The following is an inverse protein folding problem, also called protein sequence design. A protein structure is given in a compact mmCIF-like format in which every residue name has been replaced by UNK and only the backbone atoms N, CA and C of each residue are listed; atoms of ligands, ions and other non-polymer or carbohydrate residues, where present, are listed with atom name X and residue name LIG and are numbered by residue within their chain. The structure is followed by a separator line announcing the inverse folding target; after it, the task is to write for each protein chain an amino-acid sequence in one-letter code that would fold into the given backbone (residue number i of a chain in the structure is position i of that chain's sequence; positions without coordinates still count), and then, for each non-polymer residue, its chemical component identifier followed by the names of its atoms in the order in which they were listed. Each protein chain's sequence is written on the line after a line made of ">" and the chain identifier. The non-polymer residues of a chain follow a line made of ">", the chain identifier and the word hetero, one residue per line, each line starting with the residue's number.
data_IF_122590598105
#
_entry.id   IF_122590598105
#
_cell.length_a   1.000
_cell.length_b   1.000
_cell.length_c   1.000
_cell.angle_alpha   90.00
_cell.angle_beta   90.00
_cell.angle_gamma   90.00
#
_symmetry.space_group_name_H-M   'P 1'
#
loop_
_entity.id
_entity.type
_entity.pdbx_description
1 polymer ?
#
# COMPACT_ATOMS: atom_id res chain seq x y z
N UNK A 1 3.36 -6.10 33.03
CA UNK A 1 2.44 -5.41 31.72
C UNK A 1 2.31 -6.02 30.44
N UNK A 2 0.96 -6.16 29.99
CA UNK A 2 0.55 -7.51 28.47
C UNK A 2 1.27 -6.81 27.50
N UNK A 3 2.28 -7.73 26.68
CA UNK A 3 2.81 -7.09 25.43
C UNK A 3 2.30 -6.34 24.64
N UNK A 4 1.34 -4.89 24.31
CA UNK A 4 1.01 -4.78 23.18
C UNK A 4 1.36 -4.55 22.48
N UNK A 5 0.52 -4.60 21.52
CA UNK A 5 0.85 -4.22 19.83
C UNK A 5 0.31 -2.69 19.50
N UNK A 6 0.98 -1.41 19.61
CA UNK A 6 0.41 -0.43 18.79
C UNK A 6 0.01 -0.43 17.35
N UNK A 7 -1.48 -0.36 17.05
CA UNK A 7 -1.25 0.32 15.44
C UNK A 7 -2.07 1.87 15.51
N UNK A 8 -1.48 2.38 14.03
CA UNK A 8 -1.57 3.91 13.67
C UNK A 8 -1.99 3.65 12.51
N UNK A 9 -3.24 4.40 12.03
CA UNK A 9 -3.70 4.46 10.43
C UNK A 9 -5.01 3.54 10.26
N UNK A 10 -6.01 3.07 11.17
CA UNK A 10 -7.06 2.29 10.64
C UNK A 10 -8.23 2.57 9.20
N UNK A 11 -7.37 3.03 8.58
CA UNK A 11 -8.18 2.68 7.19
C UNK A 11 -8.53 1.71 6.80
N UNK A 12 -8.60 2.02 5.55
CA UNK A 12 -9.21 0.33 4.22
C UNK A 12 -8.51 -0.60 4.46
N UNK A 13 -6.58 -0.39 4.76
CA UNK A 13 -6.04 -1.50 4.98
C UNK A 13 -5.90 -1.80 6.23
N UNK A 14 -5.22 -0.38 7.26
CA UNK A 14 -4.87 -1.09 8.88
C UNK A 14 -5.86 -1.22 9.55
N UNK A 15 -7.18 -0.85 9.41
CA UNK A 15 -8.22 -1.11 10.17
C UNK A 15 -8.51 -2.71 10.46
N UNK A 16 -8.49 -3.30 8.96
CA UNK A 16 -8.35 -4.71 9.00
C UNK A 16 -7.29 -5.57 9.26
N UNK A 17 -6.29 -4.98 8.80
CA UNK A 17 -4.57 -5.49 9.84
C UNK A 17 -5.09 -5.34 11.36
N UNK A 18 -5.56 -4.52 12.03
CA UNK A 18 -5.08 -4.15 13.51
C UNK A 18 -6.71 -5.06 13.46
N UNK A 19 -7.53 -5.55 13.06
CA UNK A 19 -8.61 -5.91 13.62
C UNK A 19 -7.77 -7.88 13.62
N UNK A 20 -7.06 -8.24 12.59
CA UNK A 20 -6.96 -9.55 12.60
C UNK A 20 -5.99 -9.72 14.05
N UNK A 21 -5.02 -8.62 14.11
CA UNK A 21 -4.44 -8.77 15.82
C UNK A 21 -5.62 -8.55 16.93
N UNK A 22 -6.12 -8.09 17.26
CA UNK A 22 -7.79 -8.07 17.81
C UNK A 22 -8.22 -9.88 18.11
N UNK A 23 -8.36 -10.09 16.27
CA UNK A 23 -8.86 -11.33 16.57
C UNK A 23 -8.30 -12.71 16.90
N UNK A 24 -7.24 -12.44 16.90
CA UNK A 24 -6.03 -13.47 17.15
C UNK A 24 -5.68 -13.15 18.94
N UNK A 25 -6.58 -12.28 19.61
CA UNK A 25 -6.12 -12.37 21.02
C UNK A 25 -4.77 -11.53 21.65
N UNK A 26 -4.54 -10.64 20.84
CA UNK A 26 -3.31 -8.88 20.62
C UNK A 26 -3.84 -8.44 21.40
N UNK A 27 -3.70 -8.10 22.83
CA UNK A 27 -3.37 -6.61 23.17
C UNK A 27 -2.80 -5.52 22.11
N UNK A 28 -4.45 -4.66 21.82
CA UNK A 28 -3.59 -3.36 21.05
C UNK A 28 -4.10 -2.19 21.15
N UNK A 29 -3.44 -1.21 21.17
CA UNK A 29 -3.72 -0.14 21.37
C UNK A 29 -3.30 0.46 20.19
N UNK A 30 -4.89 1.59 19.80
CA UNK A 30 -5.12 2.11 18.53
C UNK A 30 -5.43 3.41 18.30
N UNK A 31 -4.50 4.56 17.05
CA UNK A 31 -5.06 5.55 17.19
C UNK A 31 -5.73 5.92 15.63
N UNK A 32 -6.25 6.39 15.28
CA UNK A 32 -6.36 7.29 13.78
C UNK A 32 -6.72 8.89 14.02
N UNK A 33 -6.49 9.86 13.16
CA UNK A 33 -6.30 11.07 13.63
C UNK A 33 -8.32 11.51 12.81
N UNK A 34 -8.71 10.20 12.16
CA UNK A 34 -10.04 10.55 12.08
C UNK A 34 -10.56 9.37 13.47
N UNK A 35 -11.79 9.68 13.96
CA UNK A 35 -12.28 9.44 15.16
C UNK A 35 -13.42 8.12 15.08
N UNK A 36 -13.87 8.19 13.78
CA UNK A 36 -14.70 7.04 13.28
C UNK A 36 -13.81 5.95 12.84
N UNK A 37 -13.20 5.94 12.28
CA UNK A 37 -11.98 4.85 12.21
C UNK A 37 -11.55 4.14 13.46
N UNK A 38 -12.17 4.85 14.32
CA UNK A 38 -11.46 4.04 16.02
C UNK A 38 -12.63 3.43 16.71
N UNK A 39 -14.64 3.82 15.85
CA UNK A 39 -15.40 3.45 16.53
C UNK A 39 -14.88 1.61 16.51
N UNK A 40 -15.28 1.09 15.36
CA UNK A 40 -15.04 -0.35 15.47
C UNK A 40 -13.96 -1.26 16.47
N UNK A 41 -13.13 -0.40 17.32
CA UNK A 41 -11.95 -0.67 17.78
C UNK A 41 -12.56 -0.19 19.59
N UNK A 42 -13.43 0.85 19.49
CA UNK A 42 -13.80 0.98 21.09
C UNK A 42 -14.89 0.16 21.76
N UNK A 43 -14.42 -0.10 23.18
CA UNK A 43 -15.22 -0.71 24.16
C UNK A 43 -14.56 -2.86 23.62
N UNK A 44 -14.02 -3.09 23.15
CA UNK A 44 -13.62 -4.34 22.73
C UNK A 44 -12.64 -4.71 23.98
N UNK A 45 -12.85 -5.76 24.68
CA UNK A 45 -11.62 -6.63 25.28
C UNK A 45 -10.21 -6.69 24.79
N UNK A 46 -9.31 -6.40 24.95
CA UNK A 46 -8.24 -6.36 25.09
C UNK A 46 -7.58 -5.24 23.77
N UNK A 47 -8.41 -4.22 23.56
CA UNK A 47 -8.18 -2.91 23.19
C UNK A 47 -8.12 -1.66 23.73
N UNK A 48 -7.28 -1.01 23.37
CA UNK A 48 -7.46 0.90 23.89
C UNK A 48 -7.12 1.91 22.74
N UNK A 49 -8.24 2.32 23.03
CA UNK A 49 -8.28 3.37 21.95
C UNK A 49 -7.63 5.25 22.52
N UNK A 50 -6.26 5.18 22.06
CA UNK A 50 -5.65 5.74 22.84
C UNK A 50 -5.52 7.55 21.63
N UNK A 51 -5.23 8.82 22.43
CA UNK A 51 -5.41 10.32 21.68
C UNK A 51 -4.62 10.66 20.74
N UNK A 52 -3.42 10.01 20.75
CA UNK A 52 -2.45 10.25 20.04
C UNK A 52 -1.56 9.44 19.24
N UNK A 53 -0.45 9.56 18.36
CA UNK A 53 0.71 8.82 18.15
C UNK A 53 1.48 8.21 19.39
N UNK A 54 1.93 9.37 20.38
CA UNK A 54 2.87 9.34 21.15
C UNK A 54 1.82 8.29 22.62
N UNK A 55 1.09 8.14 22.80
CA UNK A 55 0.30 7.65 24.12
C UNK A 55 -0.13 6.04 22.91
N UNK A 56 0.24 5.73 21.98
CA UNK A 56 0.39 4.70 21.43
C UNK A 56 1.65 4.39 21.68
N UNK A 57 2.62 4.63 21.29
CA UNK A 57 3.99 4.38 21.49
C UNK A 57 4.46 4.23 23.50
N UNK A 58 3.64 5.18 23.95
CA UNK A 58 4.25 4.65 25.46
C UNK A 58 4.05 3.85 26.21
N UNK A 59 2.58 2.90 25.43
CA UNK A 59 2.42 1.64 25.56
C UNK A 59 2.43 0.78 25.22
N UNK A 60 3.32 0.25 24.03
CA UNK A 60 3.68 -0.66 23.38
C UNK A 60 5.11 -0.91 23.32
N UNK A 61 5.44 -2.00 22.88
CA UNK A 61 7.22 -2.68 22.44
C UNK A 61 6.79 -2.78 20.84
N UNK A 62 5.71 -3.49 20.33
CA UNK A 62 5.73 -3.04 18.85
C UNK A 62 4.57 -2.10 18.31
N UNK A 63 4.81 -1.54 17.19
CA UNK A 63 4.04 -0.16 16.89
C UNK A 63 4.14 -0.33 14.89
N UNK A 64 2.53 -0.87 14.68
CA UNK A 64 2.35 -0.82 12.85
C UNK A 64 2.02 0.58 12.66
N UNK A 65 2.41 1.00 11.75
CA UNK A 65 1.80 2.84 10.83
C UNK A 65 1.03 2.08 9.72
N UNK A 66 -0.09 2.45 9.07
CA UNK A 66 -0.74 2.47 7.88
C UNK A 66 -1.31 3.76 7.43
N UNK A 67 0.03 4.23 6.62
CA UNK A 67 -0.63 5.91 6.94
C UNK A 67 -0.64 5.98 5.06
N UNK A 68 -1.23 7.36 3.99
CA UNK A 68 -1.77 7.41 3.04
C UNK A 68 0.08 8.30 2.32
N UNK A 69 0.47 9.04 3.20
CA UNK A 69 1.50 9.61 2.17
C UNK A 69 2.91 9.63 3.42
N UNK A 70 3.94 10.73 2.72
CA UNK A 70 5.00 11.01 3.22
C UNK A 70 5.19 12.05 4.62
N UNK A 71 4.48 12.83 4.54
CA UNK A 71 4.10 13.95 5.42
C UNK A 71 3.11 13.78 6.55
N UNK A 72 2.24 12.94 6.39
CA UNK A 72 1.30 12.02 7.16
C UNK A 72 2.42 11.15 8.35
N UNK A 73 3.27 10.37 7.78
CA UNK A 73 4.37 9.40 7.94
C UNK A 73 5.15 10.31 9.24
N UNK A 74 5.78 11.39 8.40
CA UNK A 74 6.63 12.23 9.25
C UNK A 74 6.17 12.91 10.31
N UNK A 75 4.88 13.23 10.20
CA UNK A 75 4.08 13.75 11.34
C UNK A 75 3.99 12.96 12.57
N UNK A 76 3.32 11.47 12.23
CA UNK A 76 3.10 10.62 13.09
C UNK A 76 4.10 10.19 13.69
N UNK A 77 5.60 10.34 13.36
CA UNK A 77 6.67 9.72 13.45
C UNK A 77 7.36 11.30 14.88
N UNK A 78 7.41 12.15 14.38
CA UNK A 78 8.41 12.84 14.45
C UNK A 78 7.33 14.24 14.68
N UNK A 79 5.91 14.35 15.00
CA UNK A 79 5.29 15.16 15.05
C UNK A 79 5.71 15.75 16.85
N UNK A 80 4.66 16.75 17.43
CA UNK A 80 4.60 17.34 18.80
C UNK A 80 4.05 16.49 19.59
N UNK A 81 2.99 15.21 19.00
CA UNK A 81 2.57 14.15 19.75
C UNK A 81 2.50 12.75 18.84
N UNK A 82 3.76 12.48 18.05
CA UNK A 82 4.07 11.53 17.47
C UNK A 82 4.99 10.71 18.10
N UNK A 83 5.29 9.66 17.33
CA UNK A 83 5.51 8.37 18.18
C UNK A 83 6.76 8.52 18.84
N UNK A 84 8.23 9.75 18.21
CA UNK A 84 9.17 9.90 18.79
C UNK A 84 8.90 10.55 20.19
N UNK A 85 7.90 11.20 20.30
CA UNK A 85 7.36 12.21 21.74
C UNK A 85 7.13 10.88 22.82
N UNK A 86 6.90 9.66 22.31
CA UNK A 86 5.91 8.71 23.39
C UNK A 86 6.87 7.78 23.97
N UNK A 87 7.51 7.09 22.54
CA UNK A 87 8.54 6.01 22.31
C UNK A 87 9.43 6.09 23.26
N UNK A 88 9.55 4.66 24.23
CA UNK A 88 10.58 3.94 24.97
C UNK A 88 11.80 3.77 24.54
N UNK A 89 12.77 3.62 24.92
CA UNK A 89 14.29 2.65 24.45
C UNK A 89 13.61 1.05 24.07
N UNK A 90 13.83 0.34 22.83
CA UNK A 90 13.48 -0.89 22.57
C UNK A 90 12.26 -0.93 22.14
N UNK A 91 11.59 0.45 21.88
CA UNK A 91 10.31 -0.18 21.06
C UNK A 91 10.54 -0.07 19.09
N UNK A 92 10.32 -0.77 19.18
CA UNK A 92 10.17 -1.23 17.12
C UNK A 92 8.65 -1.02 16.87
N UNK A 93 9.14 -0.36 15.76
CA UNK A 93 8.08 0.58 14.96
C UNK A 93 8.03 -0.39 13.41
N UNK A 94 7.06 0.02 12.98
CA UNK A 94 7.28 -1.08 11.38
C UNK A 94 5.61 -0.45 10.62
N UNK A 95 6.30 0.53 9.49
CA UNK A 95 5.70 1.30 8.29
C UNK A 95 5.39 0.33 7.84
N UNK A 96 4.40 -0.03 7.26
CA UNK A 96 3.50 -0.49 6.18
C UNK A 96 3.34 0.36 5.41
N UNK A 97 3.40 1.58 5.15
CA UNK A 97 3.02 2.81 4.11
C UNK A 97 3.87 2.58 2.64
N UNK A 98 3.35 2.78 1.91
CA UNK A 98 4.14 2.84 0.56
C UNK A 98 4.64 4.29 0.90
N UNK A 99 5.71 4.78 0.97
CA UNK A 99 6.59 6.13 0.80
C UNK A 99 7.92 6.19 0.23
N UNK A 100 8.14 7.48 0.06
CA UNK A 100 9.47 7.21 -0.30
C UNK A 100 10.79 6.57 0.63
N UNK A 101 11.74 5.97 0.13
CA UNK A 101 12.96 5.39 0.78
C UNK A 101 13.79 6.44 1.42
N UNK A 102 13.62 7.49 1.20
CA UNK A 102 14.23 8.95 1.95
C UNK A 102 13.49 9.29 3.07
N UNK A 103 12.55 9.17 3.25
CA UNK A 103 11.44 9.18 4.46
C UNK A 103 12.14 8.41 5.30
N UNK A 104 11.61 6.84 5.09
CA UNK A 104 12.53 6.02 5.93
C UNK A 104 13.66 5.96 6.31
N UNK A 105 14.57 6.20 5.89
CA UNK A 105 15.84 6.23 5.99
C UNK A 105 15.94 7.34 7.05
N UNK A 106 15.50 8.76 6.78
CA UNK A 106 15.43 9.62 7.32
C UNK A 106 15.08 9.41 9.37
N UNK A 107 13.67 8.70 9.35
CA UNK A 107 12.78 8.19 10.68
C UNK A 107 13.95 7.62 11.28
N UNK A 108 14.45 6.04 10.53
CA UNK A 108 15.24 5.16 10.71
C UNK A 108 16.28 6.34 12.15
N UNK A 109 16.96 7.01 11.47
CA UNK A 109 18.06 7.67 11.81
C UNK A 109 17.85 8.67 12.99
N UNK A 110 16.51 8.95 13.08
CA UNK A 110 16.27 10.07 14.00
C UNK A 110 15.64 9.31 15.50
N UNK A 111 14.65 8.21 15.17
CA UNK A 111 14.19 7.27 15.73
C UNK A 111 15.63 6.05 16.78
N UNK A 112 16.45 6.20 15.77
CA UNK A 112 17.55 5.27 16.45
C UNK A 112 18.33 6.34 17.54
N UNK A 113 18.27 7.42 17.68
CA UNK A 113 18.88 7.98 18.87
C UNK A 113 18.28 7.91 20.14
N UNK A 114 17.08 7.66 20.06
CA UNK A 114 16.50 7.29 21.27
C UNK A 114 16.51 6.35 21.48
N UNK A 115 17.03 5.27 20.78
CA UNK A 115 16.60 3.53 20.84
C UNK A 115 15.41 2.69 20.38
N UNK A 116 14.62 3.60 19.57
CA UNK A 116 13.65 3.18 19.13
C UNK A 116 14.16 2.86 17.12
N UNK A 117 13.88 0.98 17.15
CA UNK A 117 14.20 0.38 15.86
C UNK A 117 12.98 0.94 15.28
N UNK A 118 13.25 0.91 14.12
CA UNK A 118 12.50 1.55 12.65
C UNK A 118 12.28 0.47 11.32
N UNK A 119 11.85 0.05 11.34
CA UNK A 119 11.26 -0.91 10.14
C UNK A 119 10.62 -0.39 9.02
N UNK A 120 10.93 -0.94 7.86
CA UNK A 120 9.70 -0.47 6.56
C UNK A 120 9.42 -1.51 6.46
N UNK A 121 7.79 -2.04 6.17
CA UNK A 121 7.22 -3.15 5.53
C UNK A 121 6.27 -2.79 4.89
N UNK A 122 6.28 -2.40 4.03
CA UNK A 122 5.12 -2.22 2.85
C UNK A 122 4.95 -3.81 2.73
N UNK A 123 3.30 -3.17 1.90
CA UNK A 123 2.62 -4.87 1.79
C UNK A 123 2.31 -4.87 0.35
N UNK A 124 2.49 -6.19 -0.35
CA UNK A 124 1.24 -6.68 -1.70
C UNK A 124 0.38 -7.27 -1.19
N UNK A 125 -1.00 -6.99 -1.51
CA UNK A 125 -2.02 -6.96 -1.36
C UNK A 125 -2.88 -6.40 -1.17
N UNK A 126 -4.36 -6.69 -0.97
CA UNK A 126 -5.30 -4.62 -1.08
C UNK A 126 -6.45 -5.11 -0.11
N UNK A 127 -7.49 -4.37 0.37
CA UNK A 127 -8.61 -4.44 1.47
C UNK A 127 -9.34 -6.14 1.22
N UNK A 128 -9.44 -6.83 0.41
CA UNK A 128 -9.74 -8.36 1.19
C UNK A 128 -8.34 -9.36 1.45
N UNK A 129 -7.25 -9.39 1.07
CA UNK A 129 -6.41 -9.72 1.70
C UNK A 129 -5.93 -8.83 3.25
N UNK A 130 -6.13 -7.81 3.01
CA UNK A 130 -5.97 -7.49 4.83
C UNK A 130 -7.07 -7.73 5.63
N UNK A 131 -8.13 -7.93 4.93
CA UNK A 131 -9.53 -8.58 5.97
C UNK A 131 -9.05 -10.06 6.00
N UNK A 132 -8.90 -10.99 4.94
CA UNK A 132 -8.71 -12.25 5.15
C UNK A 132 -6.86 -12.67 5.94
N UNK A 133 -5.88 -11.61 6.00
CA UNK A 133 -4.86 -12.19 6.69
C UNK A 133 -4.14 -12.18 5.54
N UNK A 134 -4.38 -11.92 4.31
CA UNK A 134 -3.47 -12.84 3.81
C UNK A 134 -2.31 -12.14 3.05
N UNK A 135 -2.28 -10.83 3.76
CA UNK A 135 -0.61 -9.59 2.89
C UNK A 135 0.40 -10.44 2.78
N UNK A 136 1.34 -9.62 1.77
CA UNK A 136 2.58 -9.95 1.86
C UNK A 136 3.14 -8.99 2.11
N UNK A 137 4.08 -8.94 2.88
CA UNK A 137 4.95 -8.05 4.05
C UNK A 137 6.11 -8.15 3.24
N UNK A 138 7.07 -6.70 2.64
CA UNK A 138 8.16 -6.31 2.09
C UNK A 138 9.38 -6.06 3.24
N UNK A 139 10.14 -6.82 4.26
CA UNK A 139 10.42 -5.97 5.16
C UNK A 139 11.73 -5.52 4.65
N UNK A 140 12.18 -4.34 5.41
CA UNK A 140 13.32 -3.41 5.32
C UNK A 140 13.62 -2.84 6.50
N UNK A 141 14.74 -3.16 7.38
CA UNK A 141 15.74 -2.59 8.28
C UNK A 141 16.68 -3.40 8.68
N UNK A 142 16.94 -3.67 10.33
CA UNK A 142 17.50 -4.45 11.02
C UNK A 142 17.04 -5.84 10.90
N UNK A 143 17.83 -6.16 10.31
CA UNK A 143 18.04 -8.04 10.30
C UNK A 143 17.23 -8.90 11.52
N UNK A 144 18.01 -8.63 12.42
CA UNK A 144 17.97 -9.07 13.68
C UNK A 144 17.09 -8.78 14.85
N UNK A 145 16.07 -7.68 14.44
CA UNK A 145 14.83 -7.03 14.99
C UNK A 145 13.71 -7.54 14.07
N UNK A 146 13.58 -8.66 12.71
CA UNK A 146 12.99 -9.41 12.56
C UNK A 146 11.91 -10.58 13.16
N UNK A 147 12.48 -11.06 14.26
CA UNK A 147 12.37 -11.70 14.95
C UNK A 147 11.27 -11.43 16.21
N UNK A 148 11.51 -10.20 16.23
CA UNK A 148 10.50 -9.52 17.35
C UNK A 148 9.11 -9.54 16.75
N UNK A 149 9.14 -8.97 15.28
CA UNK A 149 7.54 -8.17 14.91
C UNK A 149 7.04 -9.64 13.62
N UNK A 150 7.75 -10.92 13.28
CA UNK A 150 7.58 -11.75 12.68
C UNK A 150 6.39 -12.56 13.09
N UNK A 151 5.77 -12.65 14.36
CA UNK A 151 4.75 -13.35 15.25
C UNK A 151 3.62 -12.16 14.58
N UNK A 152 3.53 -10.97 14.45
CA UNK A 152 2.52 -10.43 14.29
C UNK A 152 2.34 -9.84 12.91
N UNK A 153 3.38 -9.74 12.00
CA UNK A 153 3.16 -10.16 10.60
C UNK A 153 2.47 -11.35 10.21
N UNK A 154 2.85 -12.09 11.10
CA UNK A 154 2.05 -13.99 10.29
C UNK A 154 0.47 -14.14 10.89
N UNK A 155 0.18 -12.65 12.07
CA UNK A 155 -1.05 -12.72 12.23
C UNK A 155 -1.99 -12.26 11.17
N UNK A 156 -1.35 -11.06 10.35
CA UNK A 156 -1.74 -9.79 9.43
C UNK A 156 -1.69 -10.51 8.04
N UNK A 157 -0.79 -11.26 7.42
CA UNK A 157 -0.18 -11.87 5.71
C UNK A 157 0.36 -13.24 6.46
N UNK A 158 0.39 -13.75 5.14
CA UNK A 158 1.02 -15.42 5.18
C UNK A 158 2.25 -15.31 5.14
N UNK A 159 2.84 -14.46 4.51
CA UNK A 159 4.30 -14.72 4.05
C UNK A 159 4.84 -13.18 4.44
N UNK A 160 6.07 -12.96 4.66
CA UNK A 160 6.97 -11.91 4.71
C UNK A 160 8.86 -12.18 4.11
N UNK A 161 9.35 -11.14 3.65
CA UNK A 161 10.37 -11.26 2.82
C UNK A 161 11.22 -10.06 3.34
N UNK A 162 12.03 -10.45 4.03
CA UNK A 162 13.60 -9.37 4.70
C UNK A 162 13.93 -9.39 2.97
N UNK A 163 14.07 -7.94 3.11
CA UNK A 163 15.09 -7.70 1.32
C UNK A 163 16.82 -6.84 1.50
N UNK A 164 16.48 -6.33 2.80
CA UNK A 164 17.52 -5.42 3.42
C UNK A 164 17.52 -4.63 3.89
N UNK A 165 18.27 -3.13 4.42
CA UNK A 165 18.58 -2.44 5.19
C UNK A 165 17.25 -1.28 5.01
N UNK A 166 17.10 -0.63 5.73
CA UNK A 166 15.99 0.27 6.05
C UNK A 166 15.59 1.47 4.64
N UNK A 167 14.93 1.50 4.07
CA UNK A 167 14.48 1.78 3.13
C UNK A 167 14.30 1.06 1.74
N UNK A 168 14.86 -0.38 1.75
CA UNK A 168 14.90 -1.71 1.01
C UNK A 168 13.42 -1.79 0.44
N UNK A 169 13.16 -1.88 1.76
CA UNK A 169 11.21 -2.96 1.67
C UNK A 169 10.33 -1.53 0.59
N UNK A 170 10.61 0.09 0.98
CA UNK A 170 9.92 0.58 -0.16
C UNK A 170 10.62 0.62 -1.08
N UNK A 171 11.62 0.73 -1.54
CA UNK A 171 12.45 0.71 -2.67
C UNK A 171 11.86 -0.43 -3.90
N UNK A 172 11.75 -1.48 -2.89
CA UNK A 172 11.17 -3.10 -3.86
C UNK A 172 9.90 -2.47 -4.42
N UNK A 173 8.70 -1.94 -3.11
CA UNK A 173 7.65 -2.07 -3.16
C UNK A 173 7.09 -0.62 -4.41
N UNK A 174 8.05 0.54 -4.39
CA UNK A 174 7.70 1.11 -5.67
C UNK A 174 7.66 0.87 -6.90
N UNK A 175 8.99 0.08 -7.12
CA UNK A 175 9.13 -0.67 -8.57
C UNK A 175 8.10 -1.67 -8.73
N UNK A 176 7.78 -2.30 -7.50
CA UNK A 176 6.74 -3.11 -7.95
C UNK A 176 5.67 -2.68 -8.36
N UNK A 177 5.01 -1.63 -8.11
CA UNK A 177 4.08 -0.77 -8.20
C UNK A 177 3.94 -0.04 -9.72
N UNK A 178 5.21 0.69 -9.39
CA UNK A 178 5.42 1.17 -10.91
C UNK A 178 4.95 0.40 -12.16
N UNK A 179 5.89 -1.04 -12.22
CA UNK A 179 5.59 -2.03 -12.86
C UNK A 179 4.14 -2.60 -13.39
N UNK A 180 3.38 -2.73 -12.15
CA UNK A 180 1.79 -2.68 -11.92
C UNK A 180 0.99 -1.46 -12.79
N UNK A 181 1.59 -0.65 -12.63
CA UNK A 181 0.54 0.80 -13.14
C UNK A 181 1.83 0.60 -14.67
N UNK A 182 2.08 0.51 -14.80
CA UNK A 182 2.83 0.34 -16.68
C UNK A 182 1.63 -0.67 -17.21
N UNK A 183 1.73 -2.21 -16.69
CA UNK A 183 1.01 -2.85 -16.85
C UNK A 183 -0.57 -2.28 -16.96
N UNK A 184 -1.06 -1.94 -16.08
CA UNK A 184 -2.27 -0.99 -16.51
C UNK A 184 -2.85 -0.10 -17.81
N UNK A 185 -1.81 0.08 -18.10
CA UNK A 185 -1.87 1.35 -18.50
C UNK A 185 -1.87 0.28 -20.78
N UNK A 186 -0.80 -0.56 -20.09
CA UNK A 186 -0.79 -1.51 -21.56
C UNK A 186 -1.83 -2.29 -21.99
N UNK A 187 -2.32 -2.90 -20.46
CA UNK A 187 -3.69 -3.33 -21.03
C UNK A 187 -5.06 -2.61 -21.48
N UNK A 188 -5.25 -1.30 -21.27
CA UNK A 188 -6.01 -0.25 -21.63
C UNK A 188 -5.97 -0.26 -22.97
N UNK A 189 -4.50 0.02 -23.52
CA UNK A 189 -4.18 0.30 -24.51
C UNK A 189 -4.23 -1.15 -25.56
N UNK A 190 -4.50 -2.10 -25.19
CA UNK A 190 -4.29 -3.16 -26.27
C UNK A 190 -5.83 -3.44 -26.11
N UNK A 191 -6.51 -3.33 -25.22
CA UNK A 191 -8.33 -3.37 -25.53
C UNK A 191 -8.81 -2.57 -26.32
N UNK A 192 -8.42 -1.18 -25.99
CA UNK A 192 -8.69 -0.40 -27.23
C UNK A 192 -7.99 -0.43 -28.45
N UNK A 193 -7.40 -0.97 -28.56
CA UNK A 193 -6.45 -1.59 -30.15
C UNK A 193 -7.23 -3.09 -30.95
N UNK A 194 -7.86 -3.97 -29.75
CA UNK A 194 -8.80 -5.14 -30.26
C UNK A 194 -10.18 -4.64 -30.66
N UNK A 195 -10.58 -3.39 -29.66
CA UNK A 195 -12.69 -2.78 -30.23
C UNK A 195 -12.01 -2.28 -31.12
N UNK A 196 -11.00 -1.01 -31.59
CA UNK A 196 -10.91 -0.14 -33.02
C UNK A 196 -11.01 -1.11 -33.87
N UNK A 197 -10.02 -2.55 -33.92
CA UNK A 197 -9.97 -3.15 -35.12
C UNK A 197 -11.28 -4.37 -35.26
N UNK A 198 -12.20 -4.00 -34.34
CA UNK A 198 -13.58 -4.24 -34.70
C UNK A 198 -13.72 -6.05 -34.14
N UNK A 199 -12.93 -6.65 -33.34
CA UNK A 199 -12.77 -7.52 -31.83
C UNK A 199 -13.67 -6.87 -30.98
N UNK A 200 -14.45 -8.28 -30.41
CA UNK A 200 -14.98 -8.22 -29.49
C UNK A 200 -14.38 -8.55 -28.18
N UNK A 201 -14.40 -7.57 -27.24
CA UNK A 201 -12.62 -7.80 -26.45
C UNK A 201 -13.24 -8.67 -24.84
N UNK A 202 -14.11 -9.18 -24.98
CA UNK A 202 -14.79 -10.49 -24.15
C UNK A 202 -13.96 -11.82 -25.04
N UNK A 203 -14.09 -11.56 -26.46
CA UNK A 203 -13.43 -12.87 -27.04
C UNK A 203 -11.74 -12.68 -27.01
N UNK A 204 -11.21 -11.54 -26.79
CA UNK A 204 -9.81 -11.35 -26.42
C UNK A 204 -9.58 -11.89 -25.35
N UNK A 205 -10.57 -11.37 -24.30
CA UNK A 205 -10.19 -11.76 -22.60
C UNK A 205 -10.14 -12.97 -22.58
N UNK A 206 -11.01 -13.82 -23.35
CA UNK A 206 -11.09 -15.36 -23.33
C UNK A 206 -9.89 -16.03 -23.79
N UNK A 207 -9.47 -15.55 -25.18
CA UNK A 207 -8.48 -16.15 -25.73
C UNK A 207 -7.01 -15.81 -25.13
N UNK A 208 -6.86 -14.76 -24.50
CA UNK A 208 -5.42 -14.38 -23.51
C UNK A 208 -5.71 -15.27 -22.34
N UNK A 209 -7.18 -15.83 -21.67
CA UNK A 209 -7.13 -15.89 -20.24
C UNK A 209 -6.75 -18.04 -20.65
N UNK A 210 -7.51 -18.40 -21.54
CA UNK A 210 -7.82 -19.71 -21.78
C UNK A 210 -6.12 -20.26 -22.67
N UNK A 211 -5.67 -19.10 -23.83
CA UNK A 211 -4.30 -19.69 -24.29
C UNK A 211 -3.30 -19.04 -23.21
N UNK A 212 -2.99 -18.76 -22.75
CA UNK A 212 -1.73 -18.43 -21.63
C UNK A 212 -0.90 -17.48 -22.05
N UNK A 213 0.44 -17.47 -22.42
CA UNK A 213 1.84 -17.06 -23.14
C UNK A 213 2.07 -15.83 -22.51
N UNK A 214 2.29 -14.80 -22.95
CA UNK A 214 3.23 -13.82 -22.42
C UNK A 214 2.31 -13.04 -21.99
N UNK A 215 1.00 -12.79 -22.49
CA UNK A 215 -0.11 -11.32 -22.25
C UNK A 215 -0.52 -11.75 -21.06
N UNK A 216 -0.87 -13.21 -20.40
CA UNK A 216 -1.52 -13.48 -19.39
C UNK A 216 -0.83 -13.11 -18.00
N UNK A 217 -1.14 -12.85 -17.02
CA UNK A 217 -0.77 -12.70 -15.75
C UNK A 217 -1.77 -12.32 -14.64
N UNK A 218 -1.37 -11.89 -13.59
CA UNK A 218 -2.24 -11.69 -12.43
C UNK A 218 -3.16 -10.29 -12.57
N UNK A 219 -2.39 -9.14 -13.20
CA UNK A 219 -3.14 -7.87 -13.36
C UNK A 219 -4.33 -8.38 -14.47
N UNK A 220 -3.87 -9.28 -15.16
CA UNK A 220 -4.93 -9.46 -16.59
C UNK A 220 -6.20 -10.29 -15.84
N UNK A 221 -5.56 -11.11 -15.49
CA UNK A 221 -6.93 -11.92 -14.67
C UNK A 221 -7.46 -11.46 -13.86
N UNK A 222 -7.37 -10.45 -13.13
CA UNK A 222 -8.10 -9.86 -11.96
C UNK A 222 -9.13 -8.78 -12.16
N UNK A 223 -8.44 -7.84 -13.12
CA UNK A 223 -8.90 -6.59 -13.70
C UNK A 223 -9.63 -6.08 -14.94
N UNK A 224 -9.06 -7.62 -16.16
CA UNK A 224 -9.78 -7.29 -17.37
C UNK A 224 -11.33 -7.19 -17.68
N UNK A 225 -11.67 -8.38 -16.57
CA UNK A 225 -13.33 -8.99 -16.92
C UNK A 225 -14.05 -7.44 -15.89
N UNK A 226 -13.69 -6.97 -14.94
CA UNK A 226 -13.69 -5.96 -13.99
C UNK A 226 -14.15 -4.63 -15.11
N UNK A 227 -13.27 -4.12 -15.83
CA UNK A 227 -12.99 -3.57 -16.89
C UNK A 227 -13.67 -3.27 -17.64
N UNK A 228 -13.94 -4.43 -18.91
CA UNK A 228 -14.94 -4.69 -19.35
C UNK A 228 -16.77 -4.93 -18.64
N UNK A 229 -16.59 -5.44 -18.13
CA UNK A 229 -18.10 -5.42 -17.01
C UNK A 229 -18.67 -3.60 -16.48
N UNK A 230 -17.55 -2.49 -16.81
CA UNK A 230 -17.94 -1.31 -16.30
C UNK A 230 -17.35 -1.28 -14.67
N UNK A 231 -17.06 -2.24 -14.11
CA UNK A 231 -16.58 -1.95 -12.62
C UNK A 231 -15.45 -1.72 -12.13
N UNK A 232 -15.46 -0.46 -12.30
CA UNK A 232 -14.00 0.37 -11.26
C UNK A 232 -14.16 0.55 -9.75
N UNK A 233 -14.76 -0.38 -8.90
CA UNK A 233 -15.01 -0.26 -7.66
C UNK A 233 -13.66 -0.75 -6.93
N UNK A 234 -13.18 0.37 -6.28
CA UNK A 234 -11.92 0.43 -6.01
C UNK A 234 -11.44 -0.40 -4.64
N UNK A 235 -10.61 -1.48 -5.51
CA UNK A 235 -9.75 -2.42 -4.54
C UNK A 235 -7.97 -1.78 -3.95
N UNK A 236 -7.72 -0.86 -4.80
CA UNK A 236 -6.83 0.53 -4.96
C UNK A 236 -6.77 1.78 -5.77
N UNK A 237 -7.17 2.70 -5.24
CA UNK A 237 -7.71 3.44 -5.78
C UNK A 237 -6.70 4.38 -6.74
N UNK A 238 -6.68 5.06 -7.85
CA UNK A 238 -6.37 5.91 -8.98
C UNK A 238 -5.00 6.58 -8.50
N UNK A 239 -5.83 7.44 -7.33
CA UNK A 239 -5.01 8.79 -6.49
C UNK A 239 -3.44 7.88 -5.65
N UNK A 240 -3.94 7.04 -5.68
CA UNK A 240 -2.76 6.54 -4.77
C UNK A 240 -1.30 5.58 -5.71
N UNK A 241 -2.21 4.97 -6.60
CA UNK A 241 -1.31 4.54 -7.56
C UNK A 241 -0.44 5.75 -8.16
N UNK A 242 -1.28 6.99 -8.91
CA UNK A 242 -0.49 8.03 -9.32
C UNK A 242 0.79 8.19 -7.96
N UNK A 243 0.23 8.49 -6.83
CA UNK A 243 1.05 8.55 -5.65
C UNK A 243 2.38 7.58 -6.20
N UNK A 244 2.09 6.42 -6.02
CA UNK A 244 3.17 5.42 -6.11
C UNK A 244 3.69 5.83 -7.35
N UNK A 245 3.75 5.67 -8.27
CA UNK A 245 3.94 5.95 -9.94
C UNK A 245 4.76 7.70 -9.65
N UNK A 246 4.45 8.62 -8.81
CA UNK A 246 5.61 10.21 -8.68
C UNK A 246 6.48 9.13 -7.75
N UNK A 247 6.52 8.44 -6.38
CA UNK A 247 7.60 8.15 -5.62
C UNK A 247 8.71 7.34 -6.63
N UNK A 248 7.91 6.20 -7.45
CA UNK A 248 8.68 5.41 -8.43
C UNK A 248 9.86 6.22 -9.21
N UNK A 249 8.86 7.29 -9.76
CA UNK A 249 9.99 8.27 -10.77
C UNK A 249 11.07 9.07 -10.11
N UNK A 250 10.45 9.53 -8.66
CA UNK A 250 11.54 10.21 -8.28
C UNK A 250 12.60 8.64 -8.15
N UNK A 251 12.59 8.00 -7.79
CA UNK A 251 13.38 6.79 -7.25
C UNK A 251 14.49 6.62 -8.58
N UNK A 252 13.74 6.52 -9.64
CA UNK A 252 13.93 6.38 -10.71
C UNK A 252 15.88 7.01 -11.35
N UNK A 253 14.69 8.15 -11.08
CA UNK A 253 15.49 9.46 -11.45
C UNK A 253 16.93 9.55 -10.23
N UNK A 254 16.66 9.22 -8.41
CA UNK A 254 17.76 9.61 -7.93
C UNK A 254 18.78 8.37 -8.28
N UNK A 255 18.15 6.84 -9.03
CA UNK A 255 18.96 5.80 -9.08
C UNK A 255 19.77 6.00 -10.40
N UNK A 256 19.42 7.25 -11.35
CA UNK A 256 19.98 7.54 -13.14
C UNK A 256 19.53 7.09 -13.71
N UNK A 257 18.46 6.29 -13.39
CA UNK A 257 17.65 5.28 -14.76
C UNK A 257 16.22 6.22 -15.75
N UNK A 258 16.84 5.92 -16.70
CA UNK A 258 15.94 6.73 -17.66
C UNK A 258 14.47 5.57 -18.06
N UNK A 259 13.40 6.16 -17.34
CA UNK A 259 12.02 5.28 -17.37
C UNK A 259 10.90 5.91 -18.52
N UNK A 260 11.19 5.53 -19.44
CA UNK A 260 10.16 6.45 -20.44
C UNK A 260 8.55 5.75 -20.41
N UNK A 261 8.46 4.69 -20.22
CA UNK A 261 7.10 4.10 -20.07
C UNK A 261 6.60 4.52 -18.66
N UNK A 262 7.97 4.44 -17.81
CA UNK A 262 6.97 5.28 -16.51
C UNK A 262 6.61 6.58 -16.22
N UNK A 263 7.17 7.09 -17.15
CA UNK A 263 6.57 8.78 -17.41
C UNK A 263 5.36 9.05 -18.40
N UNK A 264 5.47 8.27 -18.97
CA UNK A 264 4.36 8.08 -19.87
C UNK A 264 3.07 7.52 -19.15
N UNK A 265 2.93 6.37 -18.40
CA UNK A 265 2.27 5.93 -17.51
C UNK A 265 1.70 7.07 -16.57
N UNK A 266 2.96 7.93 -15.92
CA UNK A 266 2.72 9.23 -15.17
C UNK A 266 1.54 9.70 -16.03
N UNK A 267 1.15 10.14 -17.24
CA UNK A 267 0.70 11.56 -17.97
C UNK A 267 -0.80 10.38 -17.81
N UNK A 268 -1.28 9.72 -18.35
CA UNK A 268 -2.20 8.48 -17.82
C UNK A 268 -3.09 8.84 -16.44
N UNK A 269 -2.24 8.70 -15.38
CA UNK A 269 -2.56 8.70 -14.04
C UNK A 269 -3.03 10.35 -13.85
N UNK A 270 -2.04 10.99 -14.56
CA UNK A 270 -2.20 12.78 -14.55
C UNK A 270 -3.79 12.86 -14.77
N UNK A 271 -3.85 11.89 -16.09
CA UNK A 271 -4.96 12.84 -16.82
C UNK A 271 -6.39 11.88 -15.78
N UNK A 272 -6.24 10.69 -15.37
CA UNK A 272 -7.22 9.99 -15.21
C UNK A 272 -7.78 11.04 -14.10
N UNK A 273 -6.69 11.58 -12.67
CA UNK A 273 -7.18 12.33 -11.34
C UNK A 273 -7.82 13.36 -11.81
N UNK A 274 -7.14 14.27 -12.87
CA UNK A 274 -7.72 15.40 -13.58
C UNK A 274 -9.31 15.54 -13.54
N UNK A 275 -9.41 14.51 -14.56
CA UNK A 275 -11.10 13.73 -15.27
C UNK A 275 -11.63 13.46 -13.80
N UNK A 276 -11.47 13.27 -12.44
CA UNK A 276 -12.18 13.11 -11.64
C UNK A 276 -12.28 11.49 -11.27
N UNK A 277 -11.62 10.89 -11.90
CA UNK A 277 -11.59 9.37 -11.72
C UNK A 277 -10.53 8.59 -10.48
N UNK A 278 -9.89 9.94 -9.89
CA UNK A 278 -8.78 9.28 -8.86
C UNK A 278 -9.40 8.38 -7.51
N UNK A 279 -10.41 8.24 -6.92
CA UNK A 279 -11.32 7.60 -6.53
C UNK A 279 -11.94 6.15 -6.82
N UNK A 280 -11.65 6.15 -7.91
CA UNK A 280 -11.79 4.52 -8.64
C UNK A 280 -10.78 3.79 -8.30
N UNK A 281 -11.15 2.47 -8.75
CA UNK A 281 -10.08 1.22 -8.88
C UNK A 281 -8.76 2.15 -9.91
N UNK A 282 -7.54 1.58 -9.70
CA UNK A 282 -6.31 1.60 -10.43
C UNK A 282 -6.62 1.86 -12.14
N UNK A 283 -7.03 0.72 -12.09
CA UNK A 283 -7.85 0.02 -13.50
C UNK A 283 -8.35 1.05 -14.24
N UNK A 284 -9.16 2.29 -13.80
CA UNK A 284 -9.73 3.50 -14.17
C UNK A 284 -8.99 4.04 -15.12
N UNK A 285 -7.51 4.16 -15.18
CA UNK A 285 -6.95 4.57 -16.43
C UNK A 285 -7.75 4.17 -17.70
N UNK A 286 -8.45 2.82 -17.63
CA UNK A 286 -8.96 2.89 -19.17
C UNK A 286 -10.04 4.05 -19.51
N UNK A 287 -10.22 4.54 -18.86
CA UNK A 287 -11.35 5.42 -19.12
C UNK A 287 -10.59 6.60 -19.92
N UNK A 288 -8.98 7.22 -19.56
CA UNK A 288 -8.42 7.73 -20.44
C UNK A 288 -7.59 7.14 -22.06
N UNK A 289 -7.87 6.02 -21.86
CA UNK A 289 -7.86 5.60 -23.44
C UNK A 289 -9.14 5.40 -24.21
N UNK A 290 -10.50 5.23 -23.53
CA UNK A 290 -12.23 5.32 -23.74
C UNK A 290 -12.10 6.94 -23.95
N UNK A 291 -11.76 8.02 -23.93
CA UNK A 291 -11.60 9.28 -24.30
C UNK A 291 -10.98 9.17 -25.36
N UNK A 292 -9.76 9.04 -25.44
CA UNK A 292 -8.85 9.12 -26.77
C UNK A 292 -9.37 8.28 -27.69
N UNK A 293 -10.07 7.36 -27.78
CA UNK A 293 -10.63 6.74 -28.49
C UNK A 293 -12.29 6.72 -29.21
N UNK A 294 -12.65 8.06 -28.24
CA UNK A 294 -14.13 7.99 -28.63
C UNK A 294 -15.18 7.28 -28.45
N UNK A 295 -14.65 6.04 -27.41
CA UNK A 295 -15.50 4.44 -27.73
C UNK A 295 -15.54 3.79 -26.11
N UNK A 296 -16.13 3.27 -25.50
CA UNK A 296 -15.97 2.36 -24.27
C UNK A 296 -15.70 0.99 -24.35
N UNK A 297 -15.01 0.70 -23.62
CA UNK A 297 -14.61 -0.92 -24.13
C UNK A 297 -15.44 -1.47 -22.81
N UNK A 298 -16.60 -1.43 -22.30
CA UNK A 298 -17.25 -2.28 -21.63
C UNK A 298 -18.59 -2.15 -22.68
N UNK A 299 -19.66 -3.18 -22.27
CA UNK A 299 -20.61 -3.19 -22.97
C UNK A 299 -21.61 -2.27 -22.14
#
# INVERSE_FOLDING_TARGET
>A
MSDSVGFIGLGTMGGPMAQNLVKAGVSVVVHDANPNATKPFAGRPGVTVARSAADVAAGTKALFTCLPNDEIVRSAYLGAHGVAAGGARGLVTCDCSTVSPEVTVDLNRALAGQGITHMDTPMLGSQPQAVSGEIFFIVGGDEATLATIAPYLAIMGTRHMYVGPSGTGNRVKLVHNGLGAVTAVAVAEALAVVVQAGVDPYVFYEVVRNGGGMAYGTYFERRVKRMLDGDFTPTFMAELMHKDVKLALNLARSAGVPTPLLEETKRSYDEAVDSGWGKEDFSAVTHVVEKRIGRRLSR
#
